data_IF_355163915201
#
_entry.id   IF_355163915201
#
_cell.length_a   1.000
_cell.length_b   1.000
_cell.length_c   1.000
_cell.angle_alpha   90.00
_cell.angle_beta   90.00
_cell.angle_gamma   90.00
#
_symmetry.space_group_name_H-M   'P 1'
#
loop_
_entity.id
_entity.type
_entity.pdbx_description
1 polymer ?
#
# COMPACT_ATOMS: atom_id res chain seq x y z
N UNK A 1 12.03 0.82 0.31
CA UNK A 1 11.85 -1.09 -0.38
C UNK A 1 10.64 -1.41 -0.37
N UNK A 2 10.47 -1.22 -1.83
CA UNK A 2 8.76 -2.00 -2.55
C UNK A 2 8.75 -3.37 -2.11
N UNK A 3 7.75 -3.07 -1.36
CA UNK A 3 7.36 -4.71 -1.40
C UNK A 3 6.80 -5.36 -2.24
N UNK A 4 6.48 -4.63 -4.00
CA UNK A 4 6.18 -4.93 -5.06
C UNK A 4 7.47 -5.70 -5.75
N UNK A 5 8.44 -5.40 -5.27
CA UNK A 5 9.70 -6.57 -5.73
C UNK A 5 9.73 -7.46 -4.74
N UNK A 6 9.71 -7.58 -3.54
CA UNK A 6 9.47 -8.84 -3.30
C UNK A 6 8.23 -9.68 -3.25
N UNK A 7 7.33 -9.47 -3.50
CA UNK A 7 5.92 -9.83 -3.77
C UNK A 7 6.49 -10.84 -5.12
N UNK A 8 6.54 -9.90 -6.48
CA UNK A 8 7.66 -10.44 -7.76
C UNK A 8 8.97 -11.50 -7.21
N UNK A 9 9.39 -11.36 -6.48
CA UNK A 9 10.37 -12.46 -6.17
C UNK A 9 10.11 -13.30 -5.84
N UNK A 10 8.72 -13.66 -5.18
CA UNK A 10 8.21 -14.74 -4.50
C UNK A 10 7.36 -15.58 -5.48
N UNK A 11 6.72 -14.65 -6.75
CA UNK A 11 6.09 -14.58 -7.87
C UNK A 11 6.96 -15.47 -9.02
N UNK A 12 7.91 -14.64 -9.27
CA UNK A 12 9.09 -15.52 -10.34
C UNK A 12 9.82 -16.25 -9.48
N UNK A 13 10.31 -16.26 -8.60
CA UNK A 13 11.54 -17.11 -7.93
C UNK A 13 10.79 -18.42 -6.88
N UNK A 14 9.57 -17.98 -6.53
CA UNK A 14 9.20 -19.28 -5.38
C UNK A 14 7.86 -19.43 -5.80
N UNK A 15 6.98 -19.58 -6.80
CA UNK A 15 5.93 -19.94 -7.19
C UNK A 15 4.74 -20.68 -6.33
N UNK A 16 5.90 -21.45 -6.04
CA UNK A 16 5.14 -22.69 -4.77
C UNK A 16 4.59 -21.93 -3.89
N UNK A 17 4.68 -21.03 -3.40
CA UNK A 17 4.60 -20.22 -1.93
C UNK A 17 3.29 -19.83 -1.86
N UNK A 18 2.89 -19.95 -3.25
CA UNK A 18 1.35 -18.78 -3.76
C UNK A 18 1.48 -17.72 -3.22
N UNK A 19 2.31 -16.72 -3.42
CA UNK A 19 2.25 -15.17 -3.34
C UNK A 19 2.24 -15.06 -4.66
N UNK A 20 1.51 -14.17 -5.06
CA UNK A 20 2.06 -13.51 -6.72
C UNK A 20 0.86 -12.55 -7.11
N UNK A 21 1.71 -11.63 -7.77
CA UNK A 21 1.48 -10.36 -7.91
C UNK A 21 -0.35 -9.88 -8.71
N UNK A 22 -0.80 -10.99 -8.88
CA UNK A 22 -2.52 -10.91 -9.71
C UNK A 22 -3.18 -11.62 -7.87
N UNK A 23 -3.00 -11.49 -7.29
CA UNK A 23 -3.96 -11.57 -5.94
C UNK A 23 -4.30 -10.29 -5.38
N UNK A 24 -5.22 -10.11 -4.97
CA UNK A 24 -5.70 -9.06 -4.49
C UNK A 24 -5.16 -8.69 -2.88
N UNK A 25 -4.24 -7.44 -3.15
CA UNK A 25 -3.39 -6.60 -2.05
C UNK A 25 -3.61 -7.20 -0.62
N UNK A 26 -4.75 -7.43 -0.32
CA UNK A 26 -4.86 -8.00 1.34
C UNK A 26 -4.85 -9.78 1.40
N UNK A 27 -4.66 -10.35 0.55
CA UNK A 27 -4.69 -11.92 -0.29
C UNK A 27 -2.83 -11.92 0.20
N UNK A 28 -2.19 -10.95 -1.04
CA UNK A 28 -0.98 -11.11 -1.11
C UNK A 28 -0.39 -10.77 0.58
N UNK A 29 -0.95 -9.58 1.26
CA UNK A 29 -0.42 -9.56 2.89
C UNK A 29 -0.55 -10.68 4.16
N UNK A 30 -1.56 -10.60 3.78
CA UNK A 30 -1.98 -12.28 5.05
C UNK A 30 -0.41 -13.36 4.85
N UNK A 31 -0.76 -13.83 3.54
CA UNK A 31 0.29 -14.50 3.06
C UNK A 31 1.30 -14.34 3.17
N UNK A 32 2.23 -12.88 2.90
CA UNK A 32 4.03 -12.82 3.05
C UNK A 32 3.90 -11.91 4.40
N UNK A 33 2.77 -12.29 5.32
CA UNK A 33 3.05 -11.67 6.46
C UNK A 33 3.99 -12.10 7.37
N UNK A 34 4.13 -13.29 7.23
CA UNK A 34 5.13 -14.22 8.35
C UNK A 34 6.45 -13.56 7.79
N UNK A 35 6.60 -13.94 6.46
CA UNK A 35 8.02 -13.15 6.40
C UNK A 35 8.24 -11.73 6.25
N UNK A 36 7.29 -11.02 6.41
CA UNK A 36 7.60 -9.73 6.34
C UNK A 36 7.96 -9.12 7.63
N UNK A 37 6.76 -9.70 8.40
CA UNK A 37 6.97 -9.45 9.80
C UNK A 37 8.56 -10.02 10.39
N UNK A 38 9.18 -11.41 10.26
CA UNK A 38 10.09 -12.12 10.22
C UNK A 38 11.63 -10.52 9.91
N UNK A 39 11.27 -9.95 8.43
CA UNK A 39 11.91 -9.48 7.76
C UNK A 39 11.89 -8.12 8.76
N UNK A 40 11.27 -7.43 8.89
CA UNK A 40 11.32 -5.77 9.70
C UNK A 40 11.99 -6.32 11.14
N UNK A 41 11.18 -7.19 11.86
CA UNK A 41 12.29 -7.66 13.71
C UNK A 41 13.21 -7.74 13.17
N UNK A 42 13.98 -8.48 11.80
CA UNK A 42 15.45 -8.42 11.96
C UNK A 42 16.46 -7.35 11.71
N UNK A 43 15.24 -6.19 10.52
CA UNK A 43 15.46 -4.70 10.61
C UNK A 43 15.85 -4.12 11.46
N UNK A 44 14.71 -4.37 12.53
CA UNK A 44 15.28 -3.30 13.50
C UNK A 44 16.44 -3.65 14.72
N UNK A 45 16.95 -4.22 14.54
CA UNK A 45 18.35 -4.64 14.81
C UNK A 45 19.93 -4.09 13.90
N UNK A 46 19.08 -3.77 13.43
CA UNK A 46 20.41 -2.61 12.42
C UNK A 46 20.19 -1.10 13.13
N UNK A 47 21.51 -0.60 13.03
CA UNK A 47 21.03 0.55 13.49
C UNK A 47 21.16 2.01 12.71
N UNK A 48 20.00 0.99 11.55
CA UNK A 48 19.31 2.24 10.32
C UNK A 48 17.92 2.82 10.16
N UNK A 49 17.75 3.58 9.66
CA UNK A 49 16.74 3.74 9.41
C UNK A 49 15.89 2.73 7.79
N UNK A 50 14.96 2.70 7.94
CA UNK A 50 14.28 2.25 6.39
C UNK A 50 13.24 2.64 6.25
N UNK A 51 12.62 2.60 5.10
CA UNK A 51 11.27 2.92 4.22
C UNK A 51 10.96 1.63 3.61
N UNK A 52 9.77 1.48 3.82
CA UNK A 52 9.50 0.30 3.21
C UNK A 52 7.77 0.82 2.92
N UNK A 53 7.86 0.26 1.29
CA UNK A 53 6.48 1.17 1.00
C UNK A 53 5.71 -0.33 0.05
N UNK A 54 4.40 0.06 -0.14
CA UNK A 54 3.71 -1.15 -0.89
C UNK A 54 2.21 -1.03 -0.69
N UNK A 55 1.58 -2.01 -1.16
CA UNK A 55 -0.35 -2.05 -0.90
C UNK A 55 0.01 -3.85 0.32
N UNK A 56 1.08 -4.45 -0.28
CA UNK A 56 0.98 -6.02 0.58
C UNK A 56 0.93 -5.72 2.26
N UNK A 57 0.56 -4.76 3.08
CA UNK A 57 0.47 -4.54 4.78
C UNK A 57 -1.23 -4.12 5.04
N UNK A 58 -1.36 -5.10 5.82
CA UNK A 58 -2.85 -4.78 6.61
C UNK A 58 -2.86 -3.63 7.96
N UNK A 59 -3.71 -3.01 8.36
CA UNK A 59 -3.48 -1.95 9.30
C UNK A 59 -3.99 -3.45 10.52
N UNK A 60 -4.22 -4.62 10.56
CA UNK A 60 -5.03 -5.36 11.23
C UNK A 60 -3.34 -6.07 11.91
N UNK A 61 -2.82 -6.13 10.59
CA UNK A 61 -1.21 -6.96 10.77
C UNK A 61 -0.29 -6.63 11.76
N UNK A 62 -0.20 -5.46 11.52
CA UNK A 62 1.06 -4.57 11.63
C UNK A 62 1.11 -4.46 12.93
N UNK A 63 -0.45 -4.14 13.57
CA UNK A 63 -0.66 -3.47 14.69
C UNK A 63 0.32 -4.18 15.60
N UNK A 64 0.45 -5.46 15.14
CA UNK A 64 1.06 -6.93 16.29
C UNK A 64 2.73 -6.13 16.56
N UNK A 65 3.54 -5.80 15.09
CA UNK A 65 4.64 -4.59 15.37
C UNK A 65 4.78 -3.68 16.02
N UNK A 66 3.87 -2.82 16.11
CA UNK A 66 3.45 -1.45 16.41
C UNK A 66 3.16 -0.94 18.11
N UNK A 67 2.92 -2.70 18.32
CA UNK A 67 2.52 -3.53 19.98
C UNK A 67 3.60 -3.15 20.45
N UNK A 68 4.24 -3.91 19.69
CA UNK A 68 5.89 -4.34 20.23
C UNK A 68 6.74 -3.55 20.12
N UNK A 69 6.74 -2.69 19.23
CA UNK A 69 7.79 -1.47 19.05
C UNK A 69 7.39 -0.32 18.89
N UNK A 70 6.74 0.16 19.59
CA UNK A 70 6.01 1.09 19.54
C UNK A 70 6.92 2.76 18.81
N UNK A 71 8.27 2.85 19.70
CA UNK A 71 8.83 4.04 19.16
C UNK A 71 9.78 3.64 17.75
N UNK A 72 9.73 2.45 17.43
CA UNK A 72 10.66 1.96 16.49
C UNK A 72 9.88 1.31 15.24
N UNK A 73 8.66 1.87 14.92
CA UNK A 73 7.93 1.34 13.73
C UNK A 73 7.16 2.69 13.68
N UNK A 74 7.07 3.25 13.06
CA UNK A 74 5.93 4.00 12.28
C UNK A 74 5.49 4.46 10.49
N UNK A 75 4.04 3.85 10.51
CA UNK A 75 3.14 3.56 9.23
C UNK A 75 2.20 4.27 9.74
N UNK A 76 1.79 4.97 8.01
CA UNK A 76 0.48 5.18 7.94
C UNK A 76 0.05 4.67 6.78
N UNK A 77 -1.34 4.58 6.59
CA UNK A 77 -1.63 4.08 5.31
C UNK A 77 -2.20 5.52 4.20
N UNK A 78 -2.24 5.27 3.11
CA UNK A 78 -2.52 6.45 2.28
C UNK A 78 -3.37 5.99 0.92
N UNK A 79 -4.56 6.82 0.60
CA UNK A 79 -5.46 5.96 -0.19
C UNK A 79 -6.28 7.16 -0.76
N UNK A 80 -7.36 6.71 -1.47
CA UNK A 80 -8.37 8.30 -1.77
C UNK A 80 -9.73 7.06 -2.07
N UNK A 81 -10.22 6.99 -0.57
CA UNK A 81 -11.82 6.73 -0.32
C UNK A 81 -12.86 7.14 -0.92
N UNK A 82 -12.59 8.83 -1.00
CA UNK A 82 -13.95 9.25 -1.48
C UNK A 82 -14.05 10.06 -2.66
N UNK A 83 -12.55 9.98 -3.47
CA UNK A 83 -12.09 10.33 -5.29
C UNK A 83 -13.09 9.58 -6.49
N UNK A 84 -13.80 10.95 -6.78
CA UNK A 84 -14.53 10.86 -7.85
C UNK A 84 -13.73 9.74 -9.02
N UNK A 85 -14.21 8.62 -9.54
CA UNK A 85 -13.68 7.73 -10.26
C UNK A 85 -13.22 8.60 -11.62
N UNK A 86 -14.30 9.16 -12.32
CA UNK A 86 -14.44 9.49 -13.66
C UNK A 86 -13.31 10.81 -13.41
N UNK A 87 -12.96 11.73 -12.65
CA UNK A 87 -11.89 12.82 -12.14
C UNK A 87 -10.03 11.52 -11.90
N UNK A 88 -10.76 10.41 -11.37
CA UNK A 88 -9.07 9.68 -11.09
C UNK A 88 -8.90 8.94 -12.18
N UNK A 89 -9.46 8.38 -13.16
CA UNK A 89 -9.49 8.36 -14.45
C UNK A 89 -8.70 9.27 -15.30
N UNK A 90 -8.88 10.41 -15.67
CA UNK A 90 -8.56 11.85 -16.10
C UNK A 90 -7.21 11.73 -15.46
N UNK A 91 -7.15 11.92 -13.82
CA UNK A 91 -5.88 12.16 -13.60
C UNK A 91 -4.54 10.74 -13.47
N UNK A 92 -4.86 9.89 -13.96
CA UNK A 92 -3.85 9.08 -14.49
C UNK A 92 -3.62 9.21 -15.41
N UNK A 93 -4.65 9.40 -16.60
CA UNK A 93 -3.99 9.80 -18.26
C UNK A 93 -3.31 10.91 -18.11
N UNK A 94 -3.50 12.18 -17.42
CA UNK A 94 -2.96 12.98 -17.55
C UNK A 94 -1.60 13.04 -16.84
N UNK A 95 -1.24 12.32 -15.83
CA UNK A 95 0.07 12.15 -15.48
C UNK A 95 1.02 11.18 -15.44
N UNK A 96 0.41 10.27 -16.45
CA UNK A 96 1.35 8.94 -16.80
C UNK A 96 2.43 9.37 -17.97
N UNK A 97 3.41 9.24 -17.80
CA UNK A 97 4.76 9.36 -18.95
C UNK A 97 4.65 8.16 -19.87
N UNK A 98 3.58 7.09 -19.99
CA UNK A 98 3.60 6.34 -21.06
C UNK A 98 4.42 5.17 -21.28
N UNK A 99 5.37 5.12 -20.34
CA UNK A 99 6.81 4.37 -20.30
C UNK A 99 6.48 3.20 -19.65
N UNK A 100 5.59 2.79 -18.53
CA UNK A 100 5.42 1.71 -17.53
C UNK A 100 4.52 1.89 -16.82
N UNK A 101 3.35 2.29 -17.45
CA UNK A 101 2.05 2.35 -16.84
C UNK A 101 1.26 0.95 -17.07
N UNK A 102 0.91 0.27 -16.94
CA UNK A 102 0.67 -1.21 -17.29
C UNK A 102 -0.99 -0.82 -17.20
N UNK A 103 -1.27 -0.23 -16.88
CA UNK A 103 -3.05 0.47 -16.44
C UNK A 103 -3.79 1.35 -17.57
N UNK A 104 -2.28 2.07 -18.63
CA UNK A 104 -3.03 2.65 -19.67
C UNK A 104 -2.89 1.58 -20.88
N UNK A 105 -2.46 0.44 -20.66
CA UNK A 105 -2.59 -0.52 -21.96
C UNK A 105 -3.69 -1.81 -21.96
N UNK A 106 -4.99 -1.47 -21.07
CA UNK A 106 -6.14 -1.38 -20.78
C UNK A 106 -7.08 -1.14 -21.01
N UNK A 107 -8.43 -1.93 -21.33
CA UNK A 107 -9.35 -1.09 -21.73
C UNK A 107 -10.24 0.06 -20.86
N UNK A 108 -10.87 0.80 -21.45
CA UNK A 108 -11.54 2.07 -20.11
C UNK A 108 -12.17 1.46 -19.47
N UNK A 109 -13.54 0.38 -19.53
CA UNK A 109 -13.69 -0.80 -18.80
C UNK A 109 -12.92 -1.42 -17.75
N UNK A 110 -12.06 -1.73 -18.10
CA UNK A 110 -11.34 -2.26 -17.46
C UNK A 110 -10.36 -1.58 -16.40
N UNK A 111 -9.95 0.05 -16.98
CA UNK A 111 -9.43 1.08 -16.08
C UNK A 111 -10.53 1.91 -15.01
N UNK A 112 -11.75 1.88 -14.97
CA UNK A 112 -12.81 1.90 -14.51
C UNK A 112 -12.78 1.34 -13.07
N UNK A 113 -13.35 -0.45 -13.68
CA UNK A 113 -13.51 -0.89 -12.86
C UNK A 113 -12.23 -1.60 -11.84
N UNK A 114 -10.88 -1.43 -12.39
CA UNK A 114 -9.93 -0.89 -10.98
C UNK A 114 -9.78 -0.17 -10.27
N UNK A 115 -10.09 1.26 -10.76
CA UNK A 115 -10.25 2.06 -9.68
C UNK A 115 -11.55 2.00 -9.11
N UNK A 116 -12.75 2.19 -9.04
CA UNK A 116 -13.61 1.28 -8.83
C UNK A 116 -13.28 0.33 -7.15
N UNK A 117 -12.50 -0.82 -8.00
CA UNK A 117 -12.13 -1.76 -7.19
C UNK A 117 -11.13 -1.42 -6.12
N UNK A 118 -10.19 -0.14 -6.09
CA UNK A 118 -9.81 0.23 -5.40
C UNK A 118 -9.54 1.30 -4.78
N UNK A 119 -11.00 2.17 -5.05
CA UNK A 119 -11.79 3.00 -4.25
C UNK A 119 -12.39 1.91 -2.97
N UNK A 120 -12.96 0.81 -3.12
CA UNK A 120 -13.61 0.31 -2.45
C UNK A 120 -12.76 -0.36 -1.49
N UNK A 121 -11.31 -0.96 -1.72
CA UNK A 121 -10.16 -0.83 -0.80
C UNK A 121 -9.77 0.20 -0.16
N UNK A 122 -9.82 1.09 -0.72
CA UNK A 122 -8.88 2.16 0.24
C UNK A 122 -10.42 2.54 0.84
N UNK A 123 -11.65 2.84 0.79
CA UNK A 123 -12.57 2.48 2.40
C UNK A 123 -12.72 1.33 3.03
N UNK A 124 -12.09 -0.11 2.28
CA UNK A 124 -11.52 -1.00 4.03
C UNK A 124 -10.80 -0.61 4.87
N UNK A 125 -9.51 -0.03 4.10
CA UNK A 125 -8.57 0.31 4.57
C UNK A 125 -8.47 1.39 5.72
N UNK A 126 -9.17 2.13 4.86
CA UNK A 126 -9.29 3.80 6.11
C UNK A 126 -10.24 3.11 7.41
N UNK A 127 -11.26 2.10 7.56
CA UNK A 127 -12.12 1.96 8.06
C UNK A 127 -10.96 0.81 8.72
N UNK A 128 -10.51 -0.31 8.75
CA UNK A 128 -9.32 -0.83 9.27
C UNK A 128 -8.37 0.51 10.01
N UNK A 129 -7.98 1.34 9.44
CA UNK A 129 -6.82 1.65 9.73
C UNK A 129 -7.90 2.69 11.33
N UNK A 130 -8.88 3.09 11.30
CA UNK A 130 -9.55 3.47 12.28
C UNK A 130 -9.97 2.44 13.97
N UNK A 131 -10.15 1.38 13.30
CA UNK A 131 -10.35 0.06 14.17
C UNK A 131 -9.18 0.13 15.16
N UNK A 132 -7.92 0.28 14.15
CA UNK A 132 -6.84 0.14 14.42
C UNK A 132 -5.90 0.99 15.45
N UNK A 133 -6.58 2.07 15.59
CA UNK A 133 -5.71 3.48 15.70
C UNK A 133 -4.46 3.78 14.90
N UNK A 134 -4.77 3.18 13.57
CA UNK A 134 -3.49 3.60 12.75
C UNK A 134 -3.79 4.80 11.60
N UNK A 135 -2.62 5.81 11.36
CA UNK A 135 -3.16 7.19 10.72
C UNK A 135 -3.18 6.78 9.59
N UNK A 136 -4.26 7.09 8.67
CA UNK A 136 -4.93 6.97 7.14
C UNK A 136 -4.72 8.50 7.21
N UNK A 137 -3.89 8.25 5.59
CA UNK A 137 -4.38 10.50 4.81
C UNK A 137 -4.93 9.71 3.64
N UNK A 138 -6.43 10.54 3.46
CA UNK A 138 -7.20 10.63 2.10
C UNK A 138 -6.69 11.35 1.12
N UNK A 139 -6.38 11.20 0.03
CA UNK A 139 -6.15 11.57 -1.26
C UNK A 139 -6.93 12.04 -2.41
N UNK A 140 -7.75 11.69 -2.02
CA UNK A 140 -9.23 12.45 -2.56
C UNK A 140 -9.38 13.71 -3.21
N UNK A 141 -8.69 14.60 -2.20
CA UNK A 141 -8.72 16.17 -2.05
C UNK A 141 -7.45 16.29 -1.86
N UNK A 142 -7.09 17.82 -2.79
CA UNK A 142 -5.81 18.19 -2.41
C UNK A 142 -5.10 17.58 -1.94
N UNK A 143 -4.00 16.48 -3.38
CA UNK A 143 -3.43 15.16 -3.27
C UNK A 143 -2.13 15.80 -2.80
N UNK A 144 -1.49 16.83 -2.99
CA UNK A 144 -0.16 17.44 -2.54
C UNK A 144 0.22 17.35 -0.85
N UNK A 145 -1.48 18.37 -0.41
CA UNK A 145 -1.33 18.49 0.66
C UNK A 145 -1.27 16.79 1.66
N UNK A 146 -2.18 16.39 1.39
CA UNK A 146 -2.20 14.67 2.16
C UNK A 146 -0.94 13.78 1.67
N UNK A 147 0.20 14.45 0.86
CA UNK A 147 1.23 13.43 1.08
C UNK A 147 2.07 13.72 1.76
N UNK A 148 2.32 15.55 1.67
CA UNK A 148 2.78 16.21 2.64
C UNK A 148 2.76 15.76 4.15
N UNK A 149 1.07 16.28 4.43
CA UNK A 149 0.87 15.56 5.82
C UNK A 149 1.60 13.74 6.19
N UNK A 150 1.33 13.42 5.42
CA UNK A 150 1.94 11.53 5.33
C UNK A 150 3.22 11.50 5.14
N UNK A 151 3.78 12.34 5.03
CA UNK A 151 5.63 12.21 4.75
C UNK A 151 6.23 13.26 6.44
N UNK A 152 5.59 14.59 6.34
CA UNK A 152 6.12 15.06 7.84
C UNK A 152 5.47 14.10 8.83
N UNK A 153 4.31 13.24 9.26
CA UNK A 153 4.00 12.28 10.23
C UNK A 153 5.01 10.89 10.04
N UNK A 154 5.53 11.06 8.67
CA UNK A 154 6.26 9.65 8.85
C UNK A 154 7.73 10.41 9.29
N UNK A 155 8.33 11.66 9.42
CA UNK A 155 9.48 11.85 9.56
C UNK A 155 9.79 12.68 10.96
N UNK A 156 8.64 13.27 11.44
CA UNK A 156 8.35 13.78 13.18
C UNK A 156 7.91 12.65 14.12
#
# INVERSE_FOLDING_TARGET
>A
MSLDWLAMGFTNGMPQCGIHDKLYPDEIAEKLWSFLKSMCENMLWSEVDYVIEGEAILPGLIRELLDKYPERIKICFVGYADIDVDQKVTDIRNHSDGRLDWLLNESDDHINKHIEDMVTYSRKIRSECRQYDVRYFDTSIGFVDAIEEATEYLLN
#
